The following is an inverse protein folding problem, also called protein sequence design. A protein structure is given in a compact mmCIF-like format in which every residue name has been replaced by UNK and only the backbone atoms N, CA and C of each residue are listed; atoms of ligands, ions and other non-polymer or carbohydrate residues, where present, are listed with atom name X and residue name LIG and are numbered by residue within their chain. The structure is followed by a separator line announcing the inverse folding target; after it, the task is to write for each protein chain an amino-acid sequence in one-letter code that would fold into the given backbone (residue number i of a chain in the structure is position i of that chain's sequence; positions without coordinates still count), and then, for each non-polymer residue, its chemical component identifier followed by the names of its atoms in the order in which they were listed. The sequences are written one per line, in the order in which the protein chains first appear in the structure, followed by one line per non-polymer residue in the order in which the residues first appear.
data_IF_282439240200
#
_entry.id   IF_282439240200
#
_cell.length_a   1.000
_cell.length_b   1.000
_cell.length_c   1.000
_cell.angle_alpha   90.00
_cell.angle_beta   90.00
_cell.angle_gamma   90.00
#
_symmetry.space_group_name_H-M   'P 1'
#
loop_
_entity.id
_entity.type
_entity.pdbx_description
1 polymer ?
#
# COMPACT_ATOMS: atom_id res chain seq x y z
N UNK A 1 13.52 5.48 -38.63
CA UNK A 1 12.87 4.58 -37.87
C UNK A 1 12.82 5.99 -36.58
N UNK A 2 11.05 5.93 -36.24
CA UNK A 2 11.09 7.27 -35.44
C UNK A 2 11.74 6.94 -34.07
N UNK A 3 12.38 7.42 -33.20
CA UNK A 3 13.00 7.69 -32.14
C UNK A 3 12.30 7.69 -31.33
N UNK A 4 11.48 6.71 -30.35
CA UNK A 4 10.98 6.52 -29.07
C UNK A 4 11.31 7.90 -28.03
N UNK A 5 10.96 8.89 -27.50
CA UNK A 5 11.64 9.75 -26.34
C UNK A 5 11.73 8.86 -25.37
N UNK A 6 12.69 8.81 -24.21
CA UNK A 6 12.54 8.27 -22.73
C UNK A 6 11.52 8.97 -21.79
N UNK A 7 10.73 8.00 -21.76
CA UNK A 7 9.86 8.37 -20.44
C UNK A 7 9.72 9.30 -19.18
N UNK A 8 9.09 10.34 -19.56
CA UNK A 8 8.99 11.87 -19.07
C UNK A 8 8.80 10.95 -17.55
N UNK A 9 8.90 12.00 -16.25
CA UNK A 9 8.59 11.58 -15.09
C UNK A 9 7.61 11.58 -15.04
N UNK A 10 6.45 10.58 -14.16
CA UNK A 10 5.44 9.78 -14.32
C UNK A 10 4.36 11.21 -13.44
N UNK A 11 3.05 11.07 -13.80
CA UNK A 11 2.17 11.84 -13.25
C UNK A 11 1.78 11.17 -11.55
N UNK A 12 1.40 12.33 -10.22
CA UNK A 12 1.36 11.74 -9.44
C UNK A 12 0.14 11.70 -9.09
N UNK A 13 -0.71 11.27 -8.03
CA UNK A 13 -1.80 11.52 -7.60
C UNK A 13 -1.55 12.29 -6.05
N UNK A 14 -2.73 13.33 -6.36
CA UNK A 14 -2.84 13.99 -4.71
C UNK A 14 -3.56 13.34 -3.73
N UNK A 15 -3.50 13.87 -2.31
CA UNK A 15 -3.91 13.38 -1.03
C UNK A 15 -5.04 13.70 -1.00
N UNK A 16 -5.75 14.61 -1.91
CA UNK A 16 -7.11 15.22 -1.12
C UNK A 16 -8.03 14.37 -0.71
N UNK A 17 -8.99 14.81 -0.25
CA UNK A 17 -10.59 13.92 -0.12
C UNK A 17 -10.78 13.67 -1.46
N UNK A 18 -11.97 12.79 -1.73
CA UNK A 18 -12.24 12.31 -2.60
C UNK A 18 -13.70 13.37 -2.54
N UNK A 19 -13.40 13.66 -3.85
CA UNK A 19 -15.14 14.64 -3.67
C UNK A 19 -16.44 13.65 -3.51
N UNK A 20 -17.51 14.52 -2.84
CA UNK A 20 -18.74 13.88 -2.36
C UNK A 20 -19.25 13.31 -3.73
N UNK A 21 -19.30 14.05 -5.13
CA UNK A 21 -19.88 13.27 -6.36
C UNK A 21 -18.67 12.96 -7.19
N UNK A 22 -18.85 11.68 -7.28
CA UNK A 22 -17.94 11.04 -7.99
C UNK A 22 -18.18 10.61 -9.57
N UNK A 23 -19.26 11.34 -10.05
CA UNK A 23 -19.76 11.35 -11.18
C UNK A 23 -18.62 11.97 -12.40
N UNK A 24 -18.04 11.23 -13.24
CA UNK A 24 -17.00 11.77 -13.53
C UNK A 24 -15.27 11.38 -13.67
N UNK A 25 -15.42 10.76 -12.93
CA UNK A 25 -14.30 10.09 -12.14
C UNK A 25 -14.35 8.16 -12.36
N UNK A 26 -13.25 7.92 -12.41
CA UNK A 26 -12.96 6.52 -12.87
C UNK A 26 -12.15 6.36 -11.81
N UNK A 27 -12.51 4.72 -11.05
CA UNK A 27 -11.39 4.08 -9.62
C UNK A 27 -11.45 3.08 -10.69
N UNK A 28 -9.54 3.42 -9.64
CA UNK A 28 -8.35 2.08 -9.71
C UNK A 28 -8.19 1.57 -9.00
N UNK A 29 -7.76 0.42 -8.94
CA UNK A 29 -6.94 -0.20 -7.65
C UNK A 29 -5.92 0.78 -7.29
N UNK A 30 -5.36 0.79 -6.17
CA UNK A 30 -4.32 1.73 -5.85
C UNK A 30 -3.07 0.41 -5.12
N UNK A 31 -2.35 -0.15 -6.54
CA UNK A 31 -1.61 -1.01 -6.10
C UNK A 31 -0.43 -0.58 -5.27
N UNK A 32 0.13 -1.43 -4.27
CA UNK A 32 1.40 -1.20 -3.59
C UNK A 32 2.24 -2.44 -3.96
N UNK A 33 3.27 -1.40 -5.17
CA UNK A 33 4.40 -2.31 -5.19
C UNK A 33 5.26 -1.00 -5.72
N UNK A 34 6.02 -0.75 -7.16
CA UNK A 34 6.89 -0.13 -7.27
C UNK A 34 5.99 0.38 -8.60
N UNK A 35 6.36 1.90 -8.91
CA UNK A 35 5.75 2.80 -10.17
C UNK A 35 7.05 2.41 -11.02
N UNK A 36 6.49 1.92 -12.03
CA UNK A 36 7.16 1.38 -13.41
C UNK A 36 6.66 1.91 -15.17
N UNK A 37 7.49 2.56 -15.36
CA UNK A 37 7.43 2.90 -16.93
C UNK A 37 8.00 2.44 -18.03
N UNK A 38 7.29 1.62 -18.63
CA UNK A 38 7.92 0.83 -20.03
C UNK A 38 8.21 1.16 -21.12
N UNK A 39 9.50 1.82 -21.36
CA UNK A 39 9.36 2.46 -23.00
C UNK A 39 9.85 1.05 -23.62
N UNK A 40 8.65 0.76 -24.33
CA UNK A 40 8.32 -0.42 -25.33
C UNK A 40 9.21 -0.02 -27.38
N UNK A 41 10.47 0.07 -27.79
CA UNK A 41 10.50 0.44 -28.57
C UNK A 41 11.42 -1.01 -29.58
N UNK A 42 12.67 -0.83 -30.22
CA UNK A 42 13.23 -2.13 -30.27
C UNK A 42 13.85 -3.11 -29.17
N UNK A 43 13.78 -2.51 -28.23
CA UNK A 43 14.11 -3.33 -27.27
C UNK A 43 13.13 -2.64 -26.36
N UNK A 44 13.04 -3.08 -25.38
CA UNK A 44 12.11 -2.83 -24.11
C UNK A 44 13.14 -2.56 -23.05
N UNK A 45 12.64 -1.04 -22.53
CA UNK A 45 13.41 -0.58 -20.91
C UNK A 45 12.29 -0.17 -20.00
N UNK A 46 12.53 -0.34 -18.94
CA UNK A 46 12.12 -0.38 -17.74
C UNK A 46 12.71 0.88 -16.99
N UNK A 47 11.84 1.58 -16.12
CA UNK A 47 12.54 2.95 -15.82
C UNK A 47 11.61 3.06 -14.44
N UNK A 48 12.51 3.20 -13.27
CA UNK A 48 11.69 3.57 -11.69
C UNK A 48 10.99 4.87 -12.17
N UNK A 49 10.28 5.14 -11.18
CA UNK A 49 9.91 7.06 -11.28
C UNK A 49 10.59 7.82 -10.75
N UNK A 50 11.84 7.30 -10.45
CA UNK A 50 13.13 8.44 -10.59
C UNK A 50 13.60 8.37 -11.80
N UNK A 51 13.50 7.39 -12.92
CA UNK A 51 13.80 7.33 -14.37
C UNK A 51 15.36 6.03 -13.65
N UNK A 52 15.65 5.47 -13.01
CA UNK A 52 16.62 4.88 -12.77
C UNK A 52 16.20 3.32 -13.69
N UNK A 53 17.27 3.27 -14.14
CA UNK A 53 16.82 1.91 -15.28
C UNK A 53 17.06 0.30 -14.29
N UNK A 54 15.87 -0.32 -15.08
CA UNK A 54 15.73 -1.01 -13.92
C UNK A 54 15.52 -2.54 -14.84
N UNK A 55 16.01 -2.51 -15.97
CA UNK A 55 15.69 -3.66 -17.48
C UNK A 55 15.90 -4.60 -16.79
N UNK A 56 17.37 -5.16 -16.46
CA UNK A 56 18.01 -6.48 -15.81
C UNK A 56 17.68 -6.47 -14.56
N UNK A 57 16.40 -6.14 -13.90
CA UNK A 57 16.20 -6.16 -12.38
C UNK A 57 14.41 -7.32 -12.85
N UNK A 58 14.25 -6.94 -14.11
CA UNK A 58 12.85 -7.58 -14.45
C UNK A 58 12.65 -8.32 -15.91
N UNK A 59 13.57 -9.14 -15.98
CA UNK A 59 13.78 -10.10 -17.71
C UNK A 59 12.49 -10.02 -17.85
N UNK A 60 11.75 -11.03 -17.43
CA UNK A 60 10.22 -11.59 -17.20
C UNK A 60 9.75 -10.85 -17.92
N UNK A 61 9.28 -9.77 -17.41
CA UNK A 61 8.41 -8.21 -17.59
C UNK A 61 8.97 -8.03 -19.26
N UNK A 62 10.11 -7.76 -19.21
CA UNK A 62 10.85 -7.43 -20.06
C UNK A 62 10.42 -8.60 -21.91
N UNK A 63 10.39 -9.64 -21.57
CA UNK A 63 10.11 -10.60 -22.28
C UNK A 63 8.72 -10.84 -22.84
N UNK A 64 7.91 -10.68 -21.80
CA UNK A 64 6.19 -10.54 -21.96
C UNK A 64 5.85 -9.42 -22.66
N UNK A 65 6.43 -8.41 -22.67
CA UNK A 65 6.30 -7.06 -23.05
C UNK A 65 6.58 -7.26 -24.69
N UNK A 66 7.84 -7.30 -25.08
CA UNK A 66 8.24 -7.79 -26.12
C UNK A 66 7.63 -8.21 -26.71
N UNK A 67 6.90 -9.59 -26.26
CA UNK A 67 6.24 -10.41 -27.21
C UNK A 67 4.75 -10.06 -27.32
N UNK A 68 4.10 -9.39 -26.09
CA UNK A 68 2.74 -8.80 -26.28
C UNK A 68 2.59 -7.76 -27.24
N UNK A 69 3.55 -7.01 -27.25
CA UNK A 69 3.22 -5.66 -28.60
C UNK A 69 3.49 -6.04 -29.86
N UNK A 70 4.26 -6.94 -30.41
CA UNK A 70 4.14 -7.48 -31.35
C UNK A 70 4.73 -6.50 -32.58
N UNK A 71 5.70 -5.77 -31.93
CA UNK A 71 6.72 -4.97 -32.50
C UNK A 71 6.17 -3.22 -32.37
N UNK A 72 4.79 -3.13 -32.16
CA UNK A 72 4.34 -1.73 -31.74
C UNK A 72 5.42 -1.04 -30.88
N UNK A 73 5.02 -0.14 -30.94
CA UNK A 73 5.79 0.99 -30.27
C UNK A 73 5.09 2.10 -29.42
N UNK A 74 5.66 1.50 -27.56
CA UNK A 74 4.58 2.17 -27.06
C UNK A 74 5.77 2.56 -25.60
N UNK A 75 4.83 3.79 -24.83
CA UNK A 75 5.55 3.70 -23.27
C UNK A 75 3.72 4.12 -22.77
N UNK A 76 4.31 2.55 -21.63
CA UNK A 76 3.36 2.46 -20.73
C UNK A 76 3.55 2.76 -19.44
N UNK A 77 2.56 2.95 -18.63
CA UNK A 77 3.02 3.44 -16.96
C UNK A 77 1.96 2.90 -16.42
N UNK A 78 2.31 2.03 -15.26
CA UNK A 78 1.77 0.56 -14.02
C UNK A 78 2.39 0.84 -12.91
N UNK A 79 1.80 -0.42 -12.09
CA UNK A 79 2.93 -0.67 -10.96
C UNK A 79 3.28 -2.24 -11.01
N UNK A 80 4.40 -2.11 -10.51
CA UNK A 80 5.32 -3.90 -10.61
C UNK A 80 4.74 -4.28 -9.43
N UNK A 81 4.08 -5.57 -9.03
CA UNK A 81 3.48 -5.84 -7.98
C UNK A 81 3.75 -7.56 -7.60
N UNK A 82 4.29 -8.04 -6.51
CA UNK A 82 4.02 -9.09 -6.05
C UNK A 82 3.05 -9.47 -5.41
N UNK A 83 2.36 -10.52 -5.19
CA UNK A 83 1.28 -11.17 -4.74
C UNK A 83 2.05 -12.40 -3.62
N UNK A 84 1.61 -12.37 -2.55
CA UNK A 84 1.62 -13.57 -1.72
C UNK A 84 1.20 -14.26 -1.65
N UNK A 85 0.87 -15.59 -0.94
CA UNK A 85 -0.07 -16.68 -0.88
C UNK A 85 -1.50 -16.39 -0.95
N UNK A 86 -1.75 -15.48 -0.19
CA UNK A 86 -3.09 -15.07 -0.17
C UNK A 86 -3.58 -14.18 -1.59
N UNK A 87 -2.76 -14.18 -2.51
CA UNK A 87 -3.06 -12.97 -3.91
C UNK A 87 -3.25 -11.70 -3.45
N UNK A 88 -2.18 -11.32 -2.64
CA UNK A 88 -2.57 -9.89 -1.82
C UNK A 88 -1.31 -9.32 -1.90
N UNK A 89 -1.08 -8.08 -2.58
CA UNK A 89 0.08 -7.30 -3.50
C UNK A 89 0.97 -6.95 -1.89
N UNK A 90 2.27 -7.63 -2.04
CA UNK A 90 2.93 -7.69 -0.95
C UNK A 90 4.61 -6.98 -1.27
N UNK A 91 4.70 -5.73 -0.69
CA UNK A 91 5.58 -4.66 -1.14
C UNK A 91 7.02 -5.51 -0.42
N UNK A 92 7.40 -6.57 0.56
CA UNK A 92 8.16 -6.61 1.08
C UNK A 92 9.05 -8.09 0.25
N UNK A 93 8.25 -8.60 -0.63
CA UNK A 93 8.78 -9.66 -1.61
C UNK A 93 9.15 -8.74 -3.45
N UNK A 94 8.81 -7.30 -2.97
CA UNK A 94 9.35 -6.61 -4.67
C UNK A 94 10.81 -6.67 -3.78
N UNK A 95 10.83 -5.78 -2.59
CA UNK A 95 12.12 -5.39 -1.96
C UNK A 95 13.20 -6.87 -2.65
N UNK A 96 12.95 -7.73 -2.25
CA UNK A 96 13.98 -8.68 -2.56
C UNK A 96 13.98 -9.42 -3.74
N UNK A 97 13.58 -8.59 -5.10
CA UNK A 97 13.77 -8.68 -6.24
C UNK A 97 14.54 -7.31 -6.79
N UNK A 98 14.27 -6.60 -6.07
CA UNK A 98 14.75 -5.17 -6.26
C UNK A 98 16.30 -4.93 -6.02
N UNK A 99 16.68 -6.23 -4.29
CA UNK A 99 18.05 -6.23 -4.41
C UNK A 99 18.91 -7.00 -5.29
N UNK A 100 18.27 -7.62 -6.13
CA UNK A 100 19.29 -8.62 -7.07
C UNK A 100 18.88 -8.19 -8.33
N UNK A 101 19.51 -7.38 -8.92
CA UNK A 101 20.18 -6.43 -10.12
C UNK A 101 19.75 -7.52 -11.24
N UNK A 102 20.53 -8.79 -11.52
CA UNK A 102 20.47 -9.84 -12.05
C UNK A 102 19.98 -11.37 -11.38
N UNK A 103 18.43 -11.45 -11.39
CA UNK A 103 17.60 -12.54 -10.32
C UNK A 103 18.09 -13.10 -11.15
N UNK A 104 18.42 -15.00 -10.96
CA UNK A 104 18.51 -15.97 -11.03
C UNK A 104 17.26 -17.24 -10.90
N UNK A 105 17.00 -17.93 -11.80
CA UNK A 105 15.58 -18.83 -11.89
C UNK A 105 15.28 -19.00 -10.48
N UNK A 106 16.23 -19.05 -9.56
CA UNK A 106 15.26 -19.61 -8.47
C UNK A 106 14.41 -18.36 -7.78
N UNK A 107 15.10 -17.46 -7.55
CA UNK A 107 14.81 -16.22 -7.27
C UNK A 107 13.29 -15.85 -8.24
N UNK A 108 13.26 -15.73 -9.31
CA UNK A 108 12.60 -15.48 -10.69
C UNK A 108 10.97 -16.15 -10.17
N UNK A 109 10.97 -17.77 -9.63
CA UNK A 109 9.88 -18.67 -9.40
C UNK A 109 9.69 -18.27 -8.10
N UNK A 110 10.25 -17.77 -6.97
CA UNK A 110 9.98 -17.98 -5.50
C UNK A 110 9.32 -16.14 -5.32
N UNK A 111 9.30 -15.08 -6.37
CA UNK A 111 8.91 -14.02 -6.38
C UNK A 111 8.12 -13.80 -7.75
N UNK A 112 7.31 -14.46 -8.07
CA UNK A 112 6.89 -14.16 -9.38
C UNK A 112 6.04 -12.35 -9.27
N UNK A 113 6.38 -12.06 -10.07
CA UNK A 113 5.54 -10.35 -10.43
C UNK A 113 4.66 -9.79 -11.49
N UNK A 114 3.83 -9.32 -11.44
CA UNK A 114 2.99 -8.84 -12.10
C UNK A 114 2.86 -7.53 -12.42
N UNK A 115 3.35 -6.88 -14.17
CA UNK A 115 2.90 -5.31 -14.35
C UNK A 115 1.46 -4.93 -14.34
N UNK A 116 1.12 -4.23 -13.51
CA UNK A 116 -0.64 -3.86 -13.21
C UNK A 116 -0.44 -2.60 -14.56
N UNK A 117 -0.56 -2.47 -15.85
CA UNK A 117 -0.34 -1.52 -16.65
C UNK A 117 -2.04 -0.51 -16.17
N UNK A 118 -2.10 0.97 -16.12
CA UNK A 118 -3.36 1.78 -15.94
C UNK A 118 -2.95 2.51 -17.08
N UNK A 119 -2.15 2.86 -17.47
CA UNK A 119 -2.14 4.23 -18.48
C UNK A 119 -1.16 3.92 -19.58
N UNK A 120 -1.25 4.48 -20.73
CA UNK A 120 -0.53 4.89 -22.04
C UNK A 120 -0.07 6.14 -22.38
N UNK A 121 0.96 6.50 -22.47
CA UNK A 121 1.67 8.25 -22.63
C UNK A 121 2.29 8.32 -23.70
N UNK A 122 2.43 7.14 -24.53
CA UNK A 122 2.92 6.73 -26.13
C UNK A 122 2.55 5.92 -26.77
N UNK A 123 2.34 5.68 -28.33
CA UNK A 123 1.11 4.61 -28.93
C UNK A 123 1.99 4.98 -30.36
N UNK A 124 2.82 4.20 -31.09
CA UNK A 124 3.21 4.02 -32.73
C UNK A 124 3.44 5.37 -33.21
N UNK A 125 4.46 6.44 -32.48
CA UNK A 125 4.93 7.57 -33.43
C UNK A 125 4.48 8.64 -32.83
N UNK A 126 3.04 8.30 -31.83
CA UNK A 126 2.04 9.52 -31.09
C UNK A 126 2.54 9.85 -29.54
N UNK A 127 2.52 11.33 -29.19
CA UNK A 127 1.90 11.58 -27.71
C UNK A 127 1.07 11.34 -27.53
N UNK A 128 0.34 10.60 -26.74
CA UNK A 128 -0.74 10.52 -26.08
C UNK A 128 -1.35 11.47 -24.61
N UNK A 129 -0.04 11.84 -24.12
CA UNK A 129 -0.59 13.30 -22.81
C UNK A 129 -1.47 14.15 -22.70
N UNK A 130 -1.66 14.65 -24.17
CA UNK A 130 -2.97 15.43 -24.15
C UNK A 130 -3.89 14.78 -24.70
N UNK A 131 -4.40 14.08 -24.50
CA UNK A 131 -5.41 12.68 -24.87
C UNK A 131 -5.99 12.90 -23.43
N UNK A 132 -7.35 12.46 -23.44
CA UNK A 132 -8.46 12.24 -22.33
C UNK A 132 -7.96 10.96 -21.61
N UNK A 133 -8.63 10.64 -20.30
CA UNK A 133 -7.83 9.58 -19.68
C UNK A 133 -9.02 8.42 -20.01
N UNK A 134 -9.80 8.45 -20.76
CA UNK A 134 -11.42 7.61 -21.38
C UNK A 134 -10.29 7.40 -22.34
N UNK A 135 -9.73 8.14 -23.47
CA UNK A 135 -9.00 8.12 -24.71
C UNK A 135 -8.21 7.53 -24.36
N UNK A 136 -6.86 7.51 -23.58
CA UNK A 136 -5.53 6.48 -23.80
C UNK A 136 -6.04 5.27 -22.75
N UNK A 137 -7.06 5.04 -21.77
CA UNK A 137 -7.46 4.26 -21.44
C UNK A 137 -8.08 2.55 -22.63
N UNK A 138 -8.81 3.08 -23.77
CA UNK A 138 -9.34 2.50 -24.96
C UNK A 138 -8.30 2.28 -25.53
N UNK A 139 -6.87 3.03 -26.19
CA UNK A 139 -5.72 2.44 -26.66
C UNK A 139 -5.38 1.75 -25.78
N UNK A 140 -5.09 1.84 -24.79
CA UNK A 140 -4.44 0.77 -23.74
C UNK A 140 -4.76 -0.49 -24.18
N UNK A 141 -6.30 -1.06 -23.71
CA UNK A 141 -7.32 -1.90 -23.77
C UNK A 141 -7.17 -2.59 -25.31
N UNK A 142 -7.13 -1.60 -26.21
CA UNK A 142 -6.69 -2.09 -27.62
C UNK A 142 -5.40 -3.16 -28.11
N UNK A 143 -4.35 -2.76 -27.15
CA UNK A 143 -3.56 -3.54 -26.80
C UNK A 143 -3.06 -4.87 -26.57
N UNK A 144 -4.71 -5.45 -25.91
CA UNK A 144 -4.93 -7.07 -25.60
C UNK A 144 -3.62 -7.69 -24.72
N UNK A 145 -2.93 -6.63 -23.92
CA UNK A 145 -1.80 -7.24 -22.57
C UNK A 145 -2.46 -7.72 -21.86
N UNK A 146 -3.14 -8.90 -22.07
CA UNK A 146 -3.85 -9.84 -21.00
C UNK A 146 -2.66 -10.66 -20.40
N UNK A 147 -1.81 -11.43 -20.72
CA UNK A 147 -1.47 -12.30 -20.64
C UNK A 147 0.08 -12.26 -19.35
N UNK A 148 -0.02 -12.98 -18.16
CA UNK A 148 0.79 -12.86 -17.58
C UNK A 148 1.78 -13.02 -17.62
N UNK A 149 3.38 -12.19 -17.41
CA UNK A 149 2.77 -11.14 -16.25
C UNK A 149 2.31 -9.82 -16.51
N UNK A 150 1.90 -9.71 -17.47
CA UNK A 150 0.96 -8.55 -17.58
C UNK A 150 -0.49 -8.50 -17.49
N UNK A 151 -0.72 -7.42 -16.86
CA UNK A 151 -2.45 -6.84 -16.52
C UNK A 151 -2.50 -5.41 -16.28
N UNK A 152 -3.65 -5.39 -17.36
CA UNK A 152 -4.39 -3.75 -17.95
C UNK A 152 -5.21 -3.76 -16.39
N UNK A 153 -4.58 -3.12 -15.61
CA UNK A 153 -5.33 -2.68 -14.11
C UNK A 153 -6.91 -2.46 -14.53
N UNK A 154 -8.28 -3.20 -14.20
CA UNK A 154 -9.57 -2.42 -14.55
C UNK A 154 -9.76 -1.14 -14.05
N UNK A 155 -10.74 -0.62 -14.50
CA UNK A 155 -11.32 0.70 -13.50
C UNK A 155 -12.92 0.54 -13.41
N UNK A 156 -13.42 1.31 -12.70
CA UNK A 156 -14.72 1.20 -12.43
C UNK A 156 -15.55 2.69 -12.37
N UNK A 157 -16.72 2.81 -13.03
CA UNK A 157 -17.53 3.83 -13.01
C UNK A 157 -18.54 3.55 -12.31
N UNK A 158 -19.30 4.69 -11.71
CA UNK A 158 -20.40 4.84 -11.41
C UNK A 158 -21.16 4.40 -9.68
N UNK A 159 -19.54 3.93 -9.27
CA UNK A 159 -19.32 3.46 -7.76
C UNK A 159 -19.50 4.56 -6.88
N UNK A 160 -19.89 4.61 -5.96
CA UNK A 160 -19.49 5.33 -4.75
C UNK A 160 -18.55 5.40 -3.86
N UNK A 161 -17.87 6.23 -2.99
CA UNK A 161 -16.43 6.11 -2.36
C UNK A 161 -16.52 5.10 -1.79
N UNK A 162 -17.90 5.02 -0.56
CA UNK A 162 -17.54 4.32 0.47
C UNK A 162 -17.86 2.66 -0.10
N UNK A 163 -18.40 2.41 -0.94
CA UNK A 163 -18.87 0.91 -1.44
C UNK A 163 -17.09 0.43 -2.21
N UNK A 164 -16.80 1.39 -3.14
CA UNK A 164 -15.27 1.11 -3.57
C UNK A 164 -14.26 0.78 -2.46
N UNK A 165 -14.62 1.80 -1.28
CA UNK A 165 -13.69 1.26 -0.05
C UNK A 165 -13.51 -0.13 0.51
N UNK A 166 -15.06 -0.75 0.84
CA UNK A 166 -15.72 -2.00 0.52
C UNK A 166 -14.82 -2.88 -0.01
N UNK A 167 -15.16 -2.61 -1.26
CA UNK A 167 -14.39 -3.14 -2.06
C UNK A 167 -12.95 -3.87 -2.33
N UNK A 168 -12.23 -2.56 -2.06
CA UNK A 168 -10.66 -2.52 -1.90
C UNK A 168 -10.20 -3.49 -0.43
N UNK A 169 -10.96 -3.20 0.47
CA UNK A 169 -11.12 -3.93 1.65
C UNK A 169 -10.91 -5.40 1.85
N UNK A 170 -12.34 -5.97 1.03
CA UNK A 170 -12.70 -7.44 0.49
C UNK A 170 -11.28 -8.04 -0.34
N UNK A 171 -10.49 -7.19 -1.23
CA UNK A 171 -9.97 -7.76 -2.21
C UNK A 171 -8.28 -7.65 -1.19
N UNK A 172 -8.15 -6.78 0.09
CA UNK A 172 -6.85 -6.89 0.70
C UNK A 172 -5.74 -5.96 0.19
N UNK A 173 -6.67 -4.91 -0.78
CA UNK A 173 -5.93 -3.93 -1.39
C UNK A 173 -5.91 -2.24 -0.88
N UNK A 174 -4.76 -1.82 -0.86
CA UNK A 174 -4.24 -0.46 0.11
C UNK A 174 -5.28 0.47 -0.27
N UNK A 175 -6.48 0.64 -1.25
CA UNK A 175 -7.42 1.48 -1.66
C UNK A 175 -7.49 2.09 -3.07
N UNK A 176 -8.04 2.95 -3.49
CA UNK A 176 -7.86 3.40 -5.29
C UNK A 176 -7.66 4.92 -4.68
N UNK A 177 -7.37 4.93 -6.38
CA UNK A 177 -7.04 6.00 -7.05
C UNK A 177 -8.00 6.90 -8.00
N UNK A 178 -8.87 7.86 -7.90
CA UNK A 178 -10.00 8.67 -8.52
C UNK A 178 -9.23 8.77 -9.55
N UNK A 179 -9.10 9.01 -11.05
CA UNK A 179 -9.12 9.62 -12.24
C UNK A 179 -10.35 10.20 -12.57
N UNK A 180 -10.08 11.54 -13.04
CA UNK A 180 -10.82 12.20 -13.52
C UNK A 180 -10.86 11.77 -15.05
N UNK A 181 -11.99 11.20 -15.62
CA UNK A 181 -12.21 10.86 -16.97
C UNK A 181 -11.80 11.31 -18.62
N UNK A 182 -11.71 12.55 -17.88
CA UNK A 182 -11.15 14.23 -19.72
C UNK A 182 -10.11 14.58 -18.71
N UNK A 183 -9.56 14.06 -17.52
CA UNK A 183 -8.01 14.39 -17.53
C UNK A 183 -6.91 14.41 -18.43
N UNK A 184 -5.98 15.28 -18.89
CA UNK A 184 -4.75 15.00 -19.63
C UNK A 184 -3.72 14.02 -18.44
N UNK A 185 -3.10 14.06 -19.15
CA UNK A 185 -1.67 12.99 -18.54
C UNK A 185 -0.87 14.38 -18.31
N UNK A 186 -0.33 14.85 -16.73
CA UNK A 186 0.58 15.77 -16.68
C UNK A 186 2.21 14.76 -16.27
N UNK A 187 3.02 15.11 -17.06
CA UNK A 187 3.88 14.74 -16.62
C UNK A 187 4.72 15.24 -15.75
N UNK A 188 5.16 14.63 -14.26
CA UNK A 188 6.47 14.75 -13.37
C UNK A 188 5.23 15.51 -12.45
N UNK A 189 3.80 16.30 -12.67
CA UNK A 189 3.17 16.89 -11.82
C UNK A 189 2.36 15.96 -10.76
N UNK A 190 1.98 16.72 -9.68
CA UNK A 190 0.85 15.96 -8.73
C UNK A 190 -0.09 17.14 -9.09
N UNK A 191 -1.26 15.53 -9.35
CA UNK A 191 -2.41 16.60 -9.80
C UNK A 191 -3.55 15.88 -9.42
N UNK A 192 -4.57 17.36 -9.16
CA UNK A 192 -5.76 17.12 -8.31
C UNK A 192 -6.84 16.56 -9.35
N UNK A 193 -6.54 16.07 -10.40
CA UNK A 193 -7.26 14.94 -11.45
C UNK A 193 -7.30 13.12 -10.99
N UNK A 194 -6.22 13.43 -10.08
CA UNK A 194 -5.65 11.96 -9.81
C UNK A 194 -5.78 12.22 -7.89
N UNK A 195 -6.91 11.63 -7.50
CA UNK A 195 -7.10 11.31 -6.06
C UNK A 195 -6.62 9.85 -5.29
N UNK A 196 -5.61 9.81 -4.57
CA UNK A 196 -5.52 8.44 -4.27
C UNK A 196 -6.12 8.73 -2.51
N UNK A 197 -6.85 7.39 -2.42
CA UNK A 197 -7.34 7.12 -1.15
C UNK A 197 -6.72 5.49 -0.76
N UNK A 198 -6.24 5.56 0.21
CA UNK A 198 -6.15 4.70 1.43
C UNK A 198 -7.13 4.01 2.29
N UNK A 199 -7.27 3.21 2.51
CA UNK A 199 -8.52 2.06 2.33
C UNK A 199 -7.84 2.17 3.73
N UNK A 200 -7.98 1.98 5.34
CA UNK A 200 -7.69 1.93 6.47
C UNK A 200 -8.44 0.63 7.15
N UNK A 201 -8.00 -0.16 8.19
CA UNK A 201 -8.75 -1.08 8.43
C UNK A 201 -8.76 -0.53 10.31
N UNK A 202 -9.73 -0.61 10.54
CA UNK A 202 -10.06 -0.15 11.82
C UNK A 202 -10.40 -1.68 12.96
N UNK A 203 -9.84 -1.83 14.23
CA UNK A 203 -10.15 -2.94 15.30
C UNK A 203 -9.50 -2.65 16.10
N UNK A 204 -10.44 -2.87 17.50
CA UNK A 204 -10.23 -2.97 18.93
C UNK A 204 -8.83 -3.80 19.20
N UNK A 205 -7.81 -3.72 20.08
CA UNK A 205 -6.65 -4.12 20.15
C UNK A 205 -6.61 -4.20 21.75
N UNK A 206 -6.04 -4.98 22.24
CA UNK A 206 -5.87 -4.94 23.76
C UNK A 206 -4.29 -3.94 23.58
N UNK A 207 -4.22 -3.05 25.15
CA UNK A 207 -2.87 -2.37 25.58
C UNK A 207 -2.32 -3.34 26.65
N UNK A 208 -0.82 -4.03 26.11
CA UNK A 208 -0.34 -4.70 26.91
C UNK A 208 1.18 -4.46 27.42
N UNK A 209 1.23 -2.87 27.34
CA UNK A 209 2.50 -2.16 27.67
C UNK A 209 2.71 -0.62 26.99
N UNK A 210 3.68 0.06 27.13
CA UNK A 210 3.97 1.07 26.95
C UNK A 210 5.42 1.71 27.17
N UNK A 211 5.76 2.72 25.66
CA UNK A 211 7.23 3.14 25.92
C UNK A 211 6.83 4.52 26.74
N UNK A 212 7.45 4.82 27.30
CA UNK A 212 8.00 6.65 27.96
C UNK A 212 8.04 7.39 26.85
N UNK A 213 7.99 8.16 27.07
CA UNK A 213 8.28 9.54 26.00
C UNK A 213 9.75 9.81 26.23
N UNK A 214 10.34 10.04 25.15
CA UNK A 214 12.10 11.14 25.83
C UNK A 214 12.24 11.98 25.34
N UNK A 215 12.76 12.79 25.77
CA UNK A 215 13.03 14.51 25.62
C UNK A 215 11.99 15.10 26.66
N UNK A 216 11.84 16.58 26.65
CA UNK A 216 11.26 17.68 27.40
C UNK A 216 9.62 16.81 27.87
N UNK A 217 9.04 16.11 27.49
CA UNK A 217 7.76 15.31 28.03
C UNK A 217 7.85 14.01 28.95
N UNK A 218 9.38 14.11 29.69
CA UNK A 218 10.21 12.65 30.12
C UNK A 218 9.03 12.13 31.06
N UNK A 219 8.74 10.76 31.26
CA UNK A 219 7.78 10.19 31.62
C UNK A 219 6.58 10.41 31.39
N UNK A 220 5.63 10.97 30.20
CA UNK A 220 4.72 10.87 29.75
C UNK A 220 4.37 9.61 28.78
N UNK A 221 3.29 9.43 28.16
CA UNK A 221 3.07 8.27 27.36
C UNK A 221 3.91 8.58 25.52
N UNK A 222 4.79 7.76 25.23
CA UNK A 222 5.00 7.97 24.01
C UNK A 222 4.78 7.30 23.07
N UNK A 223 4.71 5.44 23.84
CA UNK A 223 3.66 4.72 22.46
C UNK A 223 2.71 3.76 23.68
N UNK A 224 1.89 3.22 22.99
CA UNK A 224 0.92 2.19 23.65
C UNK A 224 1.90 0.95 22.64
N UNK A 225 1.70 -0.56 23.49
CA UNK A 225 2.47 -1.79 23.04
C UNK A 225 0.91 -2.34 23.07
N UNK A 226 0.63 -2.52 22.02
CA UNK A 226 -0.72 -3.39 21.47
C UNK A 226 -0.76 -4.66 20.97
N UNK A 227 -1.67 -5.62 21.45
CA UNK A 227 -1.81 -6.90 21.25
C UNK A 227 -3.08 -7.44 20.90
N UNK A 228 -3.30 -8.95 20.09
CA UNK A 228 -4.21 -9.07 20.13
C UNK A 228 -4.47 -10.79 20.42
N UNK A 229 -5.31 -11.76 21.45
CA UNK A 229 -5.51 -13.21 21.50
C UNK A 229 -4.99 -13.71 20.30
N UNK A 230 -4.55 -14.94 20.65
CA UNK A 230 -4.35 -16.07 19.10
C UNK A 230 -5.55 -16.77 19.63
N UNK A 231 -5.44 -18.28 18.56
CA UNK A 231 -6.14 -18.73 18.90
C UNK A 231 -5.98 -20.03 20.28
N UNK A 232 -4.93 -19.73 20.85
CA UNK A 232 -4.49 -20.24 22.17
C UNK A 232 -5.24 -19.68 23.09
N UNK A 233 -5.27 -18.35 23.25
CA UNK A 233 -5.85 -17.30 24.20
C UNK A 233 -4.21 -16.87 24.94
N UNK A 234 -3.29 -16.49 23.74
CA UNK A 234 -2.04 -15.87 24.07
C UNK A 234 -2.02 -14.46 23.52
N UNK A 235 -1.81 -13.88 24.10
CA UNK A 235 -1.53 -12.15 24.10
C UNK A 235 -1.13 -12.54 23.19
N UNK A 236 -0.70 -11.79 21.52
CA UNK A 236 0.58 -11.87 20.53
C UNK A 236 0.44 -10.10 20.88
N UNK A 237 1.56 -9.81 20.37
CA UNK A 237 1.91 -8.85 20.24
C UNK A 237 2.06 -7.99 18.83
N UNK A 238 1.33 -7.16 18.53
CA UNK A 238 1.06 -6.23 17.17
C UNK A 238 1.59 -5.01 16.77
N UNK A 239 3.01 -4.55 17.50
CA UNK A 239 2.88 -3.44 17.35
C UNK A 239 2.84 -2.58 18.32
N UNK A 240 3.22 -0.89 17.67
CA UNK A 240 3.79 -0.09 19.14
C UNK A 240 3.13 1.17 18.08
N UNK A 241 2.00 2.06 19.07
CA UNK A 241 0.75 2.88 18.71
C UNK A 241 1.57 4.38 19.25
N UNK A 242 1.85 5.47 18.35
CA UNK A 242 2.56 6.89 18.73
C UNK A 242 1.58 7.74 18.00
N UNK A 243 1.02 7.26 16.95
CA UNK A 243 0.48 8.24 16.40
C UNK A 243 -1.15 8.29 16.65
N UNK A 244 -1.65 9.28 16.52
CA UNK A 244 -3.57 9.77 16.68
C UNK A 244 -4.02 9.84 17.97
N UNK A 245 -2.69 9.96 19.49
CA UNK A 245 -2.65 10.51 19.99
C UNK A 245 -3.06 11.78 20.24
N UNK A 246 -3.89 12.75 21.08
CA UNK A 246 -4.01 14.13 21.68
C UNK A 246 -3.07 14.30 23.13
N UNK A 247 -2.56 15.29 23.47
CA UNK A 247 -2.00 15.40 24.72
C UNK A 247 -2.86 15.26 25.90
N UNK A 248 -3.97 15.54 25.74
CA UNK A 248 -5.30 14.96 26.71
C UNK A 248 -5.05 13.58 26.83
N UNK A 249 -5.29 12.98 25.83
CA UNK A 249 -5.47 11.46 25.31
C UNK A 249 -4.43 10.86 26.34
N UNK A 250 -3.07 11.45 25.84
CA UNK A 250 -2.21 10.61 26.30
C UNK A 250 -2.25 10.75 27.65
N UNK A 251 -2.39 11.66 28.38
CA UNK A 251 -2.58 12.52 30.21
C UNK A 251 -3.48 11.46 30.76
N UNK A 252 -4.26 11.32 30.28
CA UNK A 252 -5.75 9.92 30.74
C UNK A 252 -5.22 8.82 30.49
N UNK A 253 -4.69 8.24 29.57
CA UNK A 253 -4.19 6.78 29.38
C UNK A 253 -2.83 6.60 29.63
N UNK A 254 -1.89 7.72 30.19
CA UNK A 254 -0.71 7.56 31.12
C UNK A 254 -1.75 7.34 32.43
N UNK A 255 -2.36 7.89 33.23
CA UNK A 255 -3.13 8.02 34.19
C UNK A 255 -3.62 6.52 34.29
N UNK A 256 -4.27 5.68 33.61
CA UNK A 256 -4.86 4.59 33.72
C UNK A 256 -4.12 3.58 33.76
N UNK A 257 -3.09 3.81 32.89
CA UNK A 257 -2.24 2.90 32.80
C UNK A 257 -0.92 2.43 33.63
N UNK A 258 -1.09 3.60 34.99
CA UNK A 258 -0.34 3.51 35.77
C UNK A 258 -0.33 2.73 37.30
N UNK A 259 -1.96 2.08 37.35
CA UNK A 259 -2.16 1.81 37.87
C UNK A 259 -2.63 0.36 37.71
N UNK A 260 -2.32 -0.01 36.35
CA UNK A 260 -2.04 -1.30 35.68
C UNK A 260 -0.61 -1.76 35.59
N UNK A 261 0.57 -1.04 36.13
CA UNK A 261 1.51 -1.97 35.52
C UNK A 261 1.97 -3.34 36.44
N UNK A 262 2.80 -3.88 35.67
CA UNK A 262 3.01 -5.29 36.44
C UNK A 262 4.99 -5.33 35.92
N UNK A 263 5.03 -6.23 36.80
CA UNK A 263 6.59 -6.65 36.26
C UNK A 263 7.01 -7.52 35.12
N UNK A 264 6.09 -8.21 35.03
CA UNK A 264 6.38 -9.30 33.75
C UNK A 264 5.28 -8.74 32.25
N UNK A 265 6.28 -9.21 31.10
CA UNK A 265 5.35 -8.97 29.95
C UNK A 265 3.96 -9.99 30.23
N UNK A 266 2.76 -9.22 29.30
CA UNK A 266 1.57 -10.19 29.54
C UNK A 266 1.64 -10.35 27.89
N UNK A 267 2.58 -10.48 27.04
CA UNK A 267 2.71 -10.97 25.43
C UNK A 267 3.60 -12.54 25.43
N UNK A 268 2.78 -13.33 24.93
CA UNK A 268 3.00 -14.66 25.03
C UNK A 268 4.74 -14.61 24.58
N UNK A 269 5.60 -14.08 23.68
CA UNK A 269 6.86 -14.19 23.25
C UNK A 269 7.75 -12.59 23.71
N UNK A 270 8.76 -13.11 24.19
CA UNK A 270 10.01 -12.12 24.41
C UNK A 270 9.79 -10.68 23.31
N UNK A 271 9.98 -9.67 23.79
CA UNK A 271 10.19 -8.65 22.57
C UNK A 271 11.54 -7.63 22.96
N UNK A 272 12.45 -8.46 22.07
CA UNK A 272 13.86 -7.71 22.80
C UNK A 272 14.11 -6.10 22.38
N UNK A 273 13.46 -5.89 21.02
CA UNK A 273 13.45 -4.59 20.77
C UNK A 273 13.18 -3.16 21.40
N UNK A 274 12.50 -3.88 22.60
CA UNK A 274 11.84 -3.15 23.15
C UNK A 274 12.39 -2.74 24.85
N UNK A 275 13.52 -1.69 24.46
CA UNK A 275 14.04 -1.69 25.84
C UNK A 275 13.15 -0.72 26.71
N UNK A 276 13.57 -0.65 27.90
CA UNK A 276 12.28 0.52 28.41
C UNK A 276 10.63 0.62 28.43
N UNK A 277 10.50 -0.35 27.90
CA UNK A 277 8.87 -0.81 28.19
C UNK A 277 8.57 -0.95 29.30
N UNK A 278 7.53 -0.32 29.83
CA UNK A 278 6.94 -0.59 30.97
C UNK A 278 5.41 -1.88 30.69
N UNK A 279 4.69 -2.69 31.20
CA UNK A 279 4.04 -3.62 31.34
C UNK A 279 3.05 -3.70 32.04
N UNK A 280 1.72 -3.83 31.82
CA UNK A 280 0.37 -3.37 31.83
C UNK A 280 -0.39 -4.90 32.04
N UNK A 281 -1.22 -4.73 32.85
CA UNK A 281 -2.20 -5.70 33.03
C UNK A 281 -3.46 -5.71 31.85
N UNK A 282 -3.46 -6.60 31.05
CA UNK A 282 -4.12 -6.42 29.82
C UNK A 282 -5.86 -6.53 29.37
N UNK A 283 -6.28 -5.24 30.11
CA UNK A 283 -7.75 -4.93 30.46
C UNK A 283 -7.76 -3.62 30.12
N UNK A 284 -7.12 -2.72 29.31
CA UNK A 284 -7.35 -1.85 28.65
C UNK A 284 -7.53 -2.13 27.19
N UNK A 285 -8.86 -1.75 26.33
CA UNK A 285 -8.52 -1.79 24.66
C UNK A 285 -8.86 -0.81 24.38
N UNK A 286 -8.33 -0.85 22.96
CA UNK A 286 -8.24 0.45 22.05
C UNK A 286 -8.73 0.38 20.75
N UNK A 287 -9.23 1.28 20.02
CA UNK A 287 -9.78 1.15 18.88
C UNK A 287 -8.76 1.46 17.95
N UNK A 288 -7.53 0.91 17.21
CA UNK A 288 -6.69 1.38 16.08
C UNK A 288 -6.86 1.44 14.78
N UNK A 289 -6.62 2.25 14.25
CA UNK A 289 -6.89 2.56 12.65
C UNK A 289 -5.21 2.03 12.27
N UNK A 290 -5.27 1.32 11.32
CA UNK A 290 -3.67 0.49 10.48
C UNK A 290 -4.34 0.26 9.11
N UNK A 291 -3.24 0.33 8.13
CA UNK A 291 -2.85 -0.07 6.39
C UNK A 291 -3.35 -1.35 6.52
N UNK A 292 -2.16 -2.23 7.42
CA UNK A 292 -2.22 -3.30 6.79
C UNK A 292 -2.04 -4.71 8.26
N UNK A 293 -2.18 -5.46 8.47
CA UNK A 293 -1.67 -6.51 9.17
C UNK A 293 -0.64 -7.65 8.62
N UNK A 294 0.43 -7.86 8.93
CA UNK A 294 1.73 -8.96 8.75
C UNK A 294 2.28 -9.38 9.56
N UNK A 295 1.62 -9.73 10.73
CA UNK A 295 2.02 -10.22 12.15
C UNK A 295 2.19 -9.29 13.24
N UNK A 296 2.27 -8.08 12.29
CA UNK A 296 2.92 -6.50 12.96
C UNK A 296 1.70 -5.51 12.26
N UNK A 297 1.29 -4.73 13.26
CA UNK A 297 0.32 -3.38 12.00
C UNK A 297 0.88 -2.49 11.46
N UNK A 298 0.80 -2.06 10.60
CA UNK A 298 1.65 -1.13 9.53
C UNK A 298 0.60 0.31 10.06
N UNK A 299 1.58 1.15 10.07
CA UNK A 299 1.34 2.82 10.02
C UNK A 299 -0.19 3.26 11.45
N UNK A 300 0.21 2.34 12.69
CA UNK A 300 -1.28 2.19 13.46
C UNK A 300 -1.15 3.75 13.92
N UNK A 301 -2.85 3.86 14.15
CA UNK A 301 -2.74 5.30 15.07
C UNK A 301 -4.04 4.59 15.79
N UNK A 302 -4.47 5.82 17.26
CA UNK A 302 -5.16 5.23 17.76
C UNK A 302 -6.25 6.30 17.62
N UNK A 303 -7.58 5.83 17.56
CA UNK A 303 -8.84 6.61 17.24
C UNK A 303 -9.66 6.79 18.26
N UNK A 304 -9.72 5.84 19.67
CA UNK A 304 -10.40 5.80 20.69
C UNK A 304 -9.62 5.19 21.78
N UNK A 305 -10.34 5.31 22.87
CA UNK A 305 -10.66 4.20 24.18
C UNK A 305 -11.63 3.33 24.44
N UNK A 306 -11.77 2.45 23.95
CA UNK A 306 -13.10 1.70 24.45
C UNK A 306 -13.36 1.20 26.17
N UNK A 307 -14.01 2.38 26.51
CA UNK A 307 -14.73 2.01 27.77
C UNK A 307 -15.55 0.78 27.96
N UNK A 308 -14.73 -0.01 28.77
CA UNK A 308 -15.91 -1.12 29.09
C UNK A 308 -16.29 -2.46 28.16
N UNK A 309 -14.88 -2.54 27.44
CA UNK A 309 -15.20 -3.41 26.00
C UNK A 309 -13.84 -4.59 27.11
N UNK A 310 -14.67 -5.44 26.28
CA UNK A 310 -13.72 -6.98 27.31
C UNK A 310 -13.03 -7.19 26.31
N UNK A 311 -11.24 -7.24 27.13
CA UNK A 311 -10.40 -7.63 26.74
C UNK A 311 -9.90 -9.01 25.90
N UNK A 312 -10.92 -10.27 26.48
CA UNK A 312 -10.75 -11.45 26.43
C UNK A 312 -11.05 -12.13 24.69
N UNK A 313 -11.99 -11.11 24.48
CA UNK A 313 -12.64 -11.33 23.34
C UNK A 313 -11.74 -10.44 22.06
N UNK A 314 -10.74 -9.83 22.02
CA UNK A 314 -9.92 -9.37 21.28
C UNK A 314 -9.13 -10.36 20.50
N UNK A 315 -9.46 -10.55 19.21
CA UNK A 315 -8.57 -11.59 17.93
C UNK A 315 -7.86 -11.13 16.96
N UNK A 316 -7.23 -11.68 16.90
CA UNK A 316 -6.05 -11.14 15.73
C UNK A 316 -6.55 -10.60 14.77
N UNK A 317 -6.29 -9.22 14.13
CA UNK A 317 -6.56 -9.06 12.68
C UNK A 317 -6.25 -10.35 11.61
N UNK A 318 -6.98 -10.82 11.10
CA UNK A 318 -6.77 -11.48 9.97
C UNK A 318 -5.47 -11.18 8.68
N UNK A 319 -4.54 -12.04 8.65
CA UNK A 319 -3.27 -11.23 7.67
C UNK A 319 -3.53 -11.01 6.69
N UNK A 320 -2.96 -9.86 6.30
CA UNK A 320 -3.71 -9.26 5.15
C UNK A 320 -2.71 -8.50 4.17
#
# INVERSE_FOLDING_TARGET
VQRIPLPPAPMLASAAPPPADTTGYCFEAKWDGIRLLARCAERVELFSRQATNLTTCFPEIVDALSAGLEGRTAILDGELVAFDHHARPNFQLIQRRLRAPRPGPRLLASVPLTFCVFDIIYLDGHDLTGHTYLQRRRMLDDLRLHKPPIVISPYWTGIGTDAMAEIMRGLGLEGYVLKHAHSTYQPGRRSAAWIKHVVRQRRPMVVGGFIPSAGTHRGGLGALLVGAYDTNGELRYCGHVGAGMTPRTRASLMERLSDLQQPLTPFAAPIPELRGARWVRPTVVVDIEYRQFTGRLRHPALKSVLIDADSSGISLPPEG
#
